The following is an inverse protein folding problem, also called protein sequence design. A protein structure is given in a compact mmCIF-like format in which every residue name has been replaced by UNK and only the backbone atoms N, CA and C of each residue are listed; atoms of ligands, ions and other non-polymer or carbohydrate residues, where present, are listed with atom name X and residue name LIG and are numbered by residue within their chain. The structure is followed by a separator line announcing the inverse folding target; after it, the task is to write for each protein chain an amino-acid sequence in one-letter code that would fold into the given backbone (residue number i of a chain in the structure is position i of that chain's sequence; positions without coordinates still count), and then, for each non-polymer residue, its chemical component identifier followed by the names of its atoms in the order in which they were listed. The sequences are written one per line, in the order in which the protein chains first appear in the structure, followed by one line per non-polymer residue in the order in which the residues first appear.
data_IF_595474003926
#
_entry.id   IF_595474003926
#
_cell.length_a   1.000
_cell.length_b   1.000
_cell.length_c   1.000
_cell.angle_alpha   90.00
_cell.angle_beta   90.00
_cell.angle_gamma   90.00
#
_symmetry.space_group_name_H-M   'P 1'
#
loop_
_entity.id
_entity.type
_entity.pdbx_description
1 polymer ?
#
# COMPACT_ATOMS: atom_id res chain seq x y z
N UNK A 1 -7.32 11.61 20.23
CA UNK A 1 -7.81 12.44 19.39
C UNK A 1 -7.46 13.52 18.44
N UNK A 2 -6.68 13.91 18.74
CA UNK A 2 -6.16 15.21 17.18
C UNK A 2 -4.65 14.19 16.94
N UNK A 3 -3.81 13.44 17.84
CA UNK A 3 -2.63 12.57 17.45
C UNK A 3 -2.92 11.50 16.91
N UNK A 4 -4.32 10.82 17.17
CA UNK A 4 -4.60 9.55 16.07
C UNK A 4 -5.03 9.92 14.95
N UNK A 5 -5.94 11.23 14.70
CA UNK A 5 -6.00 11.94 13.35
C UNK A 5 -5.06 12.03 12.88
N UNK A 6 -4.08 13.10 13.07
CA UNK A 6 -2.93 13.42 12.42
C UNK A 6 -2.30 12.33 12.20
N UNK A 7 -1.97 10.98 13.11
CA UNK A 7 -1.25 9.64 12.88
C UNK A 7 -1.69 9.07 11.61
N UNK A 8 -3.18 8.87 11.49
CA UNK A 8 -3.86 8.00 10.39
C UNK A 8 -3.64 9.31 9.24
N UNK A 9 -3.93 10.48 9.08
CA UNK A 9 -3.84 11.11 8.13
C UNK A 9 -2.33 11.49 7.25
N UNK A 10 -1.53 11.17 8.32
CA UNK A 10 -0.18 11.32 7.37
C UNK A 10 0.37 10.09 7.30
N UNK A 11 0.00 8.57 8.02
CA UNK A 11 -0.32 7.33 7.75
C UNK A 11 -0.59 6.58 5.94
N UNK A 12 -1.92 7.53 5.86
CA UNK A 12 -2.57 7.40 4.72
C UNK A 12 -1.52 7.58 3.51
N UNK A 13 -1.32 9.06 3.64
CA UNK A 13 -0.51 9.84 2.89
C UNK A 13 0.96 8.94 2.84
N UNK A 14 1.78 8.72 3.51
CA UNK A 14 3.09 8.29 3.50
C UNK A 14 2.61 6.62 2.72
N UNK A 15 1.67 5.83 3.26
CA UNK A 15 1.19 4.33 2.00
C UNK A 15 1.05 4.69 0.85
N UNK A 16 0.14 5.80 0.30
CA UNK A 16 0.26 6.20 -0.88
C UNK A 16 1.48 5.99 -1.66
N UNK A 17 2.23 7.14 -0.82
CA UNK A 17 3.02 7.66 -1.78
C UNK A 17 4.38 6.67 -2.10
N UNK A 18 4.39 5.93 -0.90
CA UNK A 18 5.40 4.99 -1.30
C UNK A 18 4.86 3.86 -2.12
N UNK A 19 3.63 3.49 -1.98
CA UNK A 19 3.37 2.55 -2.84
C UNK A 19 3.29 3.08 -4.59
N UNK A 20 2.93 4.30 -4.48
CA UNK A 20 3.12 4.82 -5.85
C UNK A 20 5.06 5.48 -6.28
N UNK A 21 5.80 5.05 -5.56
CA UNK A 21 6.89 5.53 -6.13
C UNK A 21 7.18 4.05 -6.33
N UNK A 22 6.83 2.97 -6.00
CA UNK A 22 7.22 1.82 -5.95
C UNK A 22 6.82 1.50 -7.36
N UNK A 23 5.56 1.72 -7.39
CA UNK A 23 4.54 1.18 -9.06
C UNK A 23 5.08 2.36 -10.12
N UNK A 24 6.31 3.25 -9.47
CA UNK A 24 6.80 4.18 -10.70
C UNK A 24 8.31 3.56 -10.78
N UNK A 25 8.75 2.73 -9.83
CA UNK A 25 9.80 2.33 -10.47
C UNK A 25 11.28 2.91 -9.82
N UNK A 26 10.71 4.24 -8.97
CA UNK A 26 11.49 5.37 -8.17
C UNK A 26 12.09 4.84 -6.64
N UNK A 27 11.29 3.78 -6.43
CA UNK A 27 12.21 3.69 -5.11
C UNK A 27 12.88 1.97 -5.27
N UNK A 28 13.00 1.47 -6.27
CA UNK A 28 13.85 0.40 -6.29
C UNK A 28 13.29 -0.79 -5.09
N UNK A 29 13.93 -1.66 -5.86
CA UNK A 29 13.74 -3.10 -5.38
C UNK A 29 14.71 -2.90 -3.94
N UNK A 30 14.22 -2.76 -2.85
CA UNK A 30 14.71 -2.64 -1.10
C UNK A 30 13.76 -3.46 -0.30
N UNK A 31 14.72 -3.40 1.05
CA UNK A 31 13.98 -4.28 2.44
C UNK A 31 13.39 -3.58 2.94
N UNK A 32 13.19 -2.40 3.26
CA UNK A 32 12.84 -1.10 3.75
C UNK A 32 10.84 -0.95 3.93
N UNK A 33 10.74 -0.75 2.41
CA UNK A 33 8.67 -0.20 2.38
C UNK A 33 8.74 -1.06 0.74
N UNK A 34 7.17 -0.72 0.51
CA UNK A 34 6.85 -1.92 -0.39
C UNK A 34 6.58 -3.07 -0.20
N UNK A 35 5.73 -4.04 -0.97
CA UNK A 35 5.56 -5.05 -0.62
C UNK A 35 6.83 -6.35 -0.96
N UNK A 36 6.98 -6.70 -0.11
CA UNK A 36 8.18 -7.81 -0.20
C UNK A 36 7.94 -9.20 -0.41
N UNK A 37 7.52 -9.82 -1.16
CA UNK A 37 7.32 -10.96 -1.48
C UNK A 37 8.19 -11.57 -2.50
N UNK A 38 8.71 -12.73 -2.25
CA UNK A 38 9.84 -13.38 -2.62
C UNK A 38 10.05 -12.72 -4.55
N UNK A 39 8.93 -13.24 -5.21
CA UNK A 39 8.72 -12.61 -6.51
C UNK A 39 9.10 -10.87 -6.73
N UNK A 40 8.80 -10.43 -5.97
CA UNK A 40 8.80 -9.05 -6.18
C UNK A 40 10.35 -8.78 -6.24
N UNK A 41 10.66 -9.18 -5.30
CA UNK A 41 12.84 -8.88 -4.88
C UNK A 41 13.53 -9.94 -6.23
N UNK A 42 12.91 -10.03 -6.74
CA UNK A 42 13.83 -10.95 -7.57
C UNK A 42 14.77 -10.14 -8.86
N UNK A 43 13.84 -8.89 -9.29
CA UNK A 43 14.47 -8.33 -10.43
C UNK A 43 13.08 -6.61 -10.55
N UNK A 44 13.88 -6.07 -11.06
CA UNK A 44 13.27 -4.00 -10.34
C UNK A 44 12.12 -4.69 -11.95
N UNK A 45 11.89 -5.42 -12.63
CA UNK A 45 10.53 -5.16 -13.77
C UNK A 45 9.09 -6.43 -12.91
N UNK A 46 9.65 -7.21 -12.34
CA UNK A 46 8.96 -7.74 -11.23
C UNK A 46 8.56 -6.67 -10.00
N UNK A 47 9.44 -6.03 -9.34
CA UNK A 47 8.96 -5.14 -8.34
C UNK A 47 7.73 -3.94 -8.81
N UNK A 48 8.49 -3.97 -9.86
CA UNK A 48 7.59 -2.15 -11.01
C UNK A 48 6.34 -2.59 -10.67
N UNK A 49 5.97 -4.06 -11.85
CA UNK A 49 4.87 -4.66 -12.64
C UNK A 49 3.82 -5.53 -11.07
N UNK A 50 4.18 -5.86 -10.31
CA UNK A 50 3.86 -6.47 -8.73
C UNK A 50 3.31 -4.82 -7.75
N UNK A 51 4.09 -3.44 -8.03
CA UNK A 51 3.40 -2.50 -7.42
C UNK A 51 2.27 -1.91 -8.10
N UNK A 52 2.62 -1.90 -9.63
CA UNK A 52 1.76 -1.50 -10.10
C UNK A 52 0.43 -2.55 -10.29
N UNK A 53 -0.07 -3.67 -10.12
CA UNK A 53 -1.08 -4.62 -9.92
C UNK A 53 -1.49 -4.00 -8.57
N UNK A 54 -0.76 -3.74 -7.40
CA UNK A 54 -1.38 -3.44 -6.07
C UNK A 54 -1.75 -1.63 -5.96
N UNK A 55 -1.19 -0.98 -7.43
CA UNK A 55 -1.63 0.13 -7.02
C UNK A 55 -3.21 0.97 -6.01
N UNK A 56 -4.01 0.27 -6.85
CA UNK A 56 -5.55 0.37 -6.46
C UNK A 56 -5.51 -0.01 -5.37
N UNK A 57 -5.78 -1.22 -4.82
CA UNK A 57 -5.52 -1.53 -3.33
C UNK A 57 -4.84 -0.90 -2.36
N UNK A 58 -3.75 -0.80 -2.28
CA UNK A 58 -3.07 -0.12 -1.25
C UNK A 58 -3.26 1.60 -1.56
N UNK A 59 -3.38 2.24 -2.62
CA UNK A 59 -4.37 3.68 -2.64
C UNK A 59 -5.53 3.78 -1.95
N UNK A 60 -6.13 2.79 -2.01
CA UNK A 60 -7.77 2.82 -1.19
C UNK A 60 -7.17 2.96 0.05
N UNK A 61 -6.25 1.93 0.54
CA UNK A 61 -5.94 1.70 2.17
C UNK A 61 -5.43 3.15 2.35
N UNK A 62 -4.74 3.61 2.02
CA UNK A 62 -4.17 5.30 2.12
C UNK A 62 -5.12 6.32 2.17
N UNK A 63 -5.95 6.00 1.19
CA UNK A 63 -7.13 7.14 1.44
C UNK A 63 -8.50 7.03 2.31
N UNK A 64 -9.10 5.69 2.44
CA UNK A 64 -9.35 5.69 4.33
C UNK A 64 -8.42 6.06 5.17
N UNK A 65 -7.13 5.54 5.26
CA UNK A 65 -6.44 6.14 6.45
C UNK A 65 -6.83 7.90 6.33
N UNK A 66 -6.62 8.59 5.40
CA UNK A 66 -6.56 9.87 5.22
C UNK A 66 -7.64 10.28 5.65
N UNK A 67 -9.06 9.67 4.98
CA UNK A 67 -10.54 10.52 5.13
C UNK A 67 -10.68 10.04 6.63
N UNK A 68 -10.67 9.24 7.47
CA UNK A 68 -10.97 8.82 8.66
C UNK A 68 -10.22 9.62 9.36
N UNK A 69 -8.88 10.05 9.41
CA UNK A 69 -8.01 10.59 9.63
C UNK A 69 -8.18 12.63 9.61
N UNK A 70 -8.49 12.57 8.75
CA UNK A 70 -9.23 13.93 8.73
C UNK A 70 -10.61 14.11 9.23
N UNK A 71 -11.87 13.38 9.43
CA UNK A 71 -12.42 13.48 9.77
C UNK A 71 -12.69 13.78 11.15
N UNK A 72 -11.32 12.95 12.18
CA UNK A 72 -11.58 13.00 13.41
C UNK A 72 -10.57 14.28 13.76
N UNK A 73 -10.39 14.88 13.15
CA UNK A 73 -9.82 16.51 13.05
C UNK A 73 -10.80 17.32 13.00
N UNK A 74 -11.42 16.90 11.95
CA UNK A 74 -12.48 18.08 11.50
C UNK A 74 -13.70 18.14 12.12
N UNK A 75 -14.06 16.51 12.78
CA UNK A 75 -15.36 16.63 13.74
C UNK A 75 -15.31 16.42 14.99
N UNK A 76 -14.33 16.04 15.81
CA UNK A 76 -13.70 16.16 16.66
C UNK A 76 -14.78 15.38 17.93
N UNK A 77 -15.20 13.92 17.14
CA UNK A 77 -16.38 13.45 17.91
C UNK A 77 -15.33 12.77 19.23
N UNK A 78 -16.31 12.33 20.55
CA UNK A 78 -15.89 11.48 21.60
C UNK A 78 -15.09 10.44 21.55
N UNK A 79 -14.96 9.89 22.40
CA UNK A 79 -13.77 8.66 22.94
C UNK A 79 -14.31 7.55 22.75
N UNK A 80 -15.76 7.43 23.00
CA UNK A 80 -16.61 6.47 22.49
C UNK A 80 -16.95 6.52 20.82
N UNK A 81 -17.17 6.82 19.89
CA UNK A 81 -17.01 6.99 18.88
C UNK A 81 -15.54 6.80 17.99
N UNK A 82 -14.55 8.02 18.62
CA UNK A 82 -13.52 7.74 18.00
C UNK A 82 -12.74 6.46 17.63
N UNK A 83 -12.47 5.47 19.34
CA UNK A 83 -11.79 4.12 18.86
C UNK A 83 -12.49 3.44 18.12
N UNK A 84 -13.46 2.81 18.26
CA UNK A 84 -13.88 2.36 17.36
C UNK A 84 -14.01 2.45 15.42
N UNK A 85 -13.82 4.16 15.68
CA UNK A 85 -14.00 4.34 13.99
C UNK A 85 -12.21 4.13 13.29
N UNK A 86 -11.21 4.69 14.15
CA UNK A 86 -9.77 4.12 14.23
C UNK A 86 -9.84 3.04 13.71
N UNK A 87 -10.15 2.14 14.93
CA UNK A 87 -9.80 0.76 14.58
C UNK A 87 -10.31 -0.14 13.28
N UNK A 88 -11.47 0.47 13.14
CA UNK A 88 -12.30 0.16 11.80
C UNK A 88 -11.34 0.26 10.49
N UNK A 89 -11.22 1.63 10.57
CA UNK A 89 -10.20 2.22 9.33
C UNK A 89 -9.00 1.83 9.53
N UNK A 90 -8.39 1.20 10.10
CA UNK A 90 -6.84 0.57 10.56
C UNK A 90 -7.50 -1.04 10.13
N UNK A 91 -8.46 -1.47 10.17
CA UNK A 91 -8.91 -2.95 9.64
C UNK A 91 -8.92 -2.93 8.61
N UNK A 92 -9.81 -1.91 8.00
CA UNK A 92 -9.71 -2.19 6.55
C UNK A 92 -8.84 -1.25 5.72
N UNK A 93 -7.97 -0.80 5.70
CA UNK A 93 -6.49 -0.18 5.41
C UNK A 93 -5.52 -2.05 5.72
N UNK A 94 -5.34 -2.52 6.51
CA UNK A 94 -4.84 -3.95 6.35
C UNK A 94 -5.51 -4.85 5.10
N UNK A 95 -6.70 -4.94 5.56
CA UNK A 95 -7.64 -5.88 4.20
C UNK A 95 -7.19 -5.32 2.91
N UNK A 96 -6.88 -4.02 2.62
CA UNK A 96 -6.73 -3.56 1.31
C UNK A 96 -4.67 -3.63 1.25
N UNK A 97 -4.32 -3.65 1.77
CA UNK A 97 -2.77 -4.21 1.73
C UNK A 97 -2.90 -5.30 1.58
N UNK A 98 -3.63 -5.95 2.16
CA UNK A 98 -3.09 -7.79 1.98
C UNK A 98 -3.95 -7.95 0.72
N UNK A 99 -5.02 -7.60 -0.41
CA UNK A 99 -5.80 -7.82 -1.17
C UNK A 99 -4.47 -7.03 -2.38
N UNK A 100 -3.75 -6.29 -1.89
CA UNK A 100 -2.54 -5.92 -2.60
C UNK A 100 -1.38 -6.71 -3.31
N UNK A 101 -1.00 -7.00 -1.61
CA UNK A 101 0.18 -8.25 -1.62
C UNK A 101 -0.26 -9.81 -2.51
N UNK A 102 -1.71 -9.82 -2.46
CA UNK A 102 -2.46 -10.85 -3.02
C UNK A 102 -2.20 -10.49 -4.59
N UNK A 103 -2.50 -9.36 -5.27
CA UNK A 103 -2.70 -9.10 -6.77
C UNK A 103 -1.37 -8.75 -7.26
N UNK A 104 -0.13 -8.49 -6.33
CA UNK A 104 1.10 -8.13 -6.47
C UNK A 104 1.94 -9.35 -6.64
N UNK A 105 1.61 -10.00 -6.17
CA UNK A 105 2.69 -11.35 -6.54
C UNK A 105 2.61 -12.32 -7.67
N UNK A 106 1.05 -12.70 -8.08
CA UNK A 106 1.11 -13.06 -9.73
C UNK A 106 1.30 -12.48 -10.61
N UNK A 107 1.34 -10.54 -10.84
CA UNK A 107 2.02 -9.95 -11.37
C UNK A 107 2.73 -10.02 -11.57
N UNK A 108 4.09 -10.06 -10.52
CA UNK A 108 5.53 -10.34 -10.18
C UNK A 108 6.06 -11.68 -11.43
N UNK A 109 5.28 -12.25 -10.56
CA UNK A 109 5.88 -13.74 -11.42
C UNK A 109 5.98 -13.80 -13.05
N UNK A 110 4.36 -13.35 -13.35
CA UNK A 110 4.64 -13.20 -15.27
C UNK A 110 5.23 -12.24 -15.21
N UNK A 111 5.72 -11.15 -15.39
CA UNK A 111 7.27 -10.23 -15.03
C UNK A 111 8.25 -11.02 -15.03
N UNK A 112 8.64 -11.73 -14.69
CA UNK A 112 9.69 -12.36 -14.38
C UNK A 112 9.43 -13.92 -15.73
N UNK A 113 8.33 -14.25 -15.55
CA UNK A 113 8.41 -15.42 -16.80
C UNK A 113 8.77 -14.58 -18.20
N UNK A 114 8.24 -12.98 -18.28
CA UNK A 114 8.45 -12.58 -19.68
C UNK A 114 9.82 -12.43 -19.71
N UNK A 115 10.81 -12.21 -18.97
CA UNK A 115 12.18 -11.65 -19.12
C UNK A 115 13.25 -13.19 -19.62
N UNK A 116 12.60 -14.24 -18.80
CA UNK A 116 12.91 -15.55 -18.83
C UNK A 116 13.14 -15.93 -20.39
N UNK A 117 11.99 -15.87 -21.22
CA UNK A 117 11.44 -15.92 -22.61
C UNK A 117 12.71 -14.88 -23.78
N UNK A 118 12.89 -13.52 -23.02
CA UNK A 118 13.53 -12.69 -23.86
C UNK A 118 15.01 -13.34 -23.66
N UNK A 119 15.42 -13.92 -22.98
CA UNK A 119 16.63 -14.53 -22.71
C UNK A 119 17.13 -15.66 -23.87
N UNK A 120 16.14 -16.43 -24.19
CA UNK A 120 16.20 -17.32 -24.40
C UNK A 120 16.09 -17.44 -26.27
N UNK A 121 15.55 -16.19 -26.64
CA UNK A 121 15.75 -15.91 -28.58
C UNK A 121 16.66 -15.22 -28.69
#
# INVERSE_FOLDING_TARGET
MIVSGIVLMLGGILVAAVSEAAARGRLGVNSVAGIRTRALMMSEAAWIAGHRAARIPVGLAGLVMFLTGAAVLALRPDEDTTGPLVLAAAVVAVVLVLIGAAVATPAAHRALELVDEDEQH
#
